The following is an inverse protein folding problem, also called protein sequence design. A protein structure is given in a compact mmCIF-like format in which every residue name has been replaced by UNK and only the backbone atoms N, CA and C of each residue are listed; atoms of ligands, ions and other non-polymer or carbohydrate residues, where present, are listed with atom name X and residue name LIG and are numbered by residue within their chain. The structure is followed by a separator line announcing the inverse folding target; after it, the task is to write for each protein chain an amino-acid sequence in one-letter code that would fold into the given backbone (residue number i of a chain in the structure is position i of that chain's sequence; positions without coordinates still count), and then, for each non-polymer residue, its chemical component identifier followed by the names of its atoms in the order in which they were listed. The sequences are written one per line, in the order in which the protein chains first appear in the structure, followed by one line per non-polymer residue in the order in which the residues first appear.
data_IF_941043973889
#
_entry.id   IF_941043973889
#
_cell.length_a   1.000
_cell.length_b   1.000
_cell.length_c   1.000
_cell.angle_alpha   90.00
_cell.angle_beta   90.00
_cell.angle_gamma   90.00
#
_symmetry.space_group_name_H-M   'P 1'
#
loop_
_entity.id
_entity.type
_entity.pdbx_description
1 polymer ?
#
# COMPACT_ATOMS: atom_id res chain seq x y z
N UNK A 1 6.33 11.78 15.07
CA UNK A 1 5.30 13.04 14.57
C UNK A 1 7.04 13.62 13.59
N UNK A 2 6.27 14.13 12.08
CA UNK A 2 6.81 14.12 11.28
C UNK A 2 7.02 15.82 10.70
N UNK A 3 7.47 16.41 10.78
CA UNK A 3 7.30 18.39 10.28
C UNK A 3 7.68 18.61 9.02
N UNK A 4 6.40 18.83 8.19
CA UNK A 4 6.86 19.33 6.58
C UNK A 4 6.50 20.76 6.10
N UNK A 5 6.67 21.27 5.16
CA UNK A 5 5.88 22.45 4.88
C UNK A 5 5.22 22.30 3.45
N UNK A 6 4.17 22.42 3.19
CA UNK A 6 3.63 22.43 2.04
C UNK A 6 2.82 23.92 0.98
N UNK A 7 3.74 23.76 -0.17
CA UNK A 7 2.65 24.49 -0.97
C UNK A 7 1.39 24.36 -1.69
N UNK A 8 0.67 23.72 -0.84
CA UNK A 8 -1.09 23.63 -0.97
C UNK A 8 -1.67 25.00 -1.14
N UNK A 9 -3.07 24.98 -0.70
CA UNK A 9 -3.84 26.26 -0.44
C UNK A 9 -3.04 26.84 0.46
N UNK A 10 -3.46 28.56 0.03
CA UNK A 10 -3.55 29.55 1.10
C UNK A 10 -4.52 30.21 1.72
N UNK A 11 -4.21 30.17 2.77
CA UNK A 11 -5.42 30.55 3.93
C UNK A 11 -5.25 30.84 5.18
N UNK A 12 -6.03 31.05 6.50
CA UNK A 12 -5.51 32.01 7.24
C UNK A 12 -4.34 31.42 8.62
N UNK A 13 -4.72 29.87 8.55
CA UNK A 13 -3.80 28.80 9.36
C UNK A 13 -2.89 28.96 9.02
N UNK A 14 -1.64 28.99 9.75
CA UNK A 14 -0.56 28.62 9.87
C UNK A 14 0.33 27.20 9.63
N UNK A 15 -0.37 26.33 10.38
CA UNK A 15 -0.29 24.78 10.67
C UNK A 15 -1.67 24.54 10.20
N UNK A 16 -1.56 23.31 9.45
CA UNK A 16 -2.21 21.90 9.08
C UNK A 16 -1.90 20.64 9.66
N UNK A 17 -2.57 20.06 10.22
CA UNK A 17 -2.24 18.44 10.65
C UNK A 17 -2.74 17.53 9.97
N UNK A 18 -1.75 16.69 9.62
CA UNK A 18 -1.98 15.36 9.00
C UNK A 18 -1.89 14.86 10.57
N UNK A 19 -2.93 14.00 10.72
CA UNK A 19 -3.26 13.11 11.42
C UNK A 19 -3.19 11.77 11.64
N UNK A 20 -2.89 10.85 11.62
CA UNK A 20 -3.34 9.17 11.06
C UNK A 20 -4.88 8.74 11.34
N UNK A 21 -5.13 8.28 10.21
CA UNK A 21 -6.25 8.24 10.02
C UNK A 21 -6.91 6.59 10.96
N UNK A 22 -8.02 7.20 11.95
CA UNK A 22 -8.39 6.50 13.11
C UNK A 22 -8.53 5.29 12.48
N UNK A 23 -9.41 4.79 11.59
CA UNK A 23 -9.78 3.51 11.41
C UNK A 23 -8.75 2.56 10.92
N UNK A 24 -7.75 3.08 11.11
CA UNK A 24 -6.45 1.85 11.16
C UNK A 24 -6.08 1.27 11.93
N UNK A 25 -6.47 2.26 13.32
CA UNK A 25 -5.96 1.72 14.81
C UNK A 25 -7.17 0.56 15.20
N UNK A 26 -6.81 0.07 16.74
CA UNK A 26 -7.52 -0.69 17.39
C UNK A 26 -8.66 0.21 17.62
N UNK A 27 -10.16 -0.56 17.83
CA UNK A 27 -11.00 0.43 18.75
C UNK A 27 -11.23 1.56 19.77
N UNK A 28 -10.31 0.71 20.46
CA UNK A 28 -9.94 1.51 22.08
C UNK A 28 -9.38 2.74 21.19
N UNK A 29 -8.03 2.89 21.08
CA UNK A 29 -6.89 3.19 20.48
C UNK A 29 -7.59 4.38 19.61
N UNK A 30 -8.29 4.09 18.55
CA UNK A 30 -9.09 5.48 17.54
C UNK A 30 -10.39 5.77 18.55
N UNK A 31 -10.80 5.78 19.20
CA UNK A 31 -11.98 6.33 19.92
C UNK A 31 -11.11 7.77 20.85
N UNK A 32 -9.96 6.79 21.76
CA UNK A 32 -9.10 7.64 22.52
C UNK A 32 -8.36 8.83 21.23
N UNK A 33 -8.05 8.31 20.20
CA UNK A 33 -7.70 9.40 19.20
C UNK A 33 -8.28 10.53 18.98
N UNK A 34 -9.41 10.15 18.48
CA UNK A 34 -10.48 11.32 17.64
C UNK A 34 -11.00 11.86 18.83
N UNK A 35 -11.32 11.30 20.10
CA UNK A 35 -12.45 11.87 21.18
C UNK A 35 -11.52 12.52 21.79
N UNK A 36 -10.38 12.34 22.21
CA UNK A 36 -9.95 12.84 23.20
C UNK A 36 -8.15 13.89 23.12
N UNK A 37 -7.26 12.96 22.54
CA UNK A 37 -5.93 13.66 21.97
C UNK A 37 -6.29 14.56 21.12
N UNK A 38 -6.77 14.25 19.97
CA UNK A 38 -6.96 15.45 18.71
C UNK A 38 -7.93 16.56 19.41
N UNK A 39 -8.92 16.49 20.07
CA UNK A 39 -9.48 17.33 20.39
C UNK A 39 -9.04 18.40 21.40
N UNK A 40 -8.44 18.14 22.49
CA UNK A 40 -7.30 18.68 23.54
C UNK A 40 -6.16 19.56 22.46
N UNK A 41 -5.95 18.65 21.38
CA UNK A 41 -4.36 19.37 20.55
C UNK A 41 -5.24 20.55 20.29
N UNK A 42 -6.06 20.07 19.21
CA UNK A 42 -6.74 21.71 18.43
C UNK A 42 -6.74 22.68 19.53
N UNK A 43 -7.70 22.18 20.53
CA UNK A 43 -8.54 23.27 21.54
C UNK A 43 -7.03 24.16 22.26
N UNK A 44 -5.68 22.91 22.45
CA UNK A 44 -4.81 24.03 22.75
C UNK A 44 -4.16 25.21 22.31
N UNK A 45 -3.89 24.69 20.89
CA UNK A 45 -3.28 25.44 19.94
C UNK A 45 -4.52 26.73 19.49
N UNK A 46 -5.40 26.26 19.86
CA UNK A 46 -6.16 28.03 19.58
C UNK A 46 -6.08 28.73 20.94
N UNK A 47 -6.32 28.15 21.84
CA UNK A 47 -6.27 28.78 23.82
C UNK A 47 -5.17 29.06 24.18
N UNK A 48 -4.45 28.47 24.34
CA UNK A 48 -2.92 28.40 24.93
C UNK A 48 -2.14 29.42 24.00
N UNK A 49 -2.04 29.03 23.12
CA UNK A 49 -1.06 29.54 21.41
C UNK A 49 -1.59 30.60 20.80
N UNK A 50 -2.91 30.98 20.82
CA UNK A 50 -3.39 31.75 19.80
C UNK A 50 -3.72 31.73 18.09
N UNK A 51 -2.88 30.09 18.23
CA UNK A 51 -2.43 29.89 16.74
C UNK A 51 -3.51 28.50 16.47
N UNK A 52 -4.98 28.90 16.06
CA UNK A 52 -5.90 28.14 15.42
C UNK A 52 -5.07 27.11 14.51
N UNK A 53 -5.15 25.71 14.24
CA UNK A 53 -4.35 24.59 13.11
C UNK A 53 -5.54 24.06 13.08
N UNK A 54 -5.72 23.94 11.83
CA UNK A 54 -6.57 22.87 11.12
C UNK A 54 -6.42 21.41 10.56
N UNK A 55 -7.10 20.73 10.30
CA UNK A 55 -6.93 19.40 9.16
C UNK A 55 -6.43 19.75 7.84
N UNK A 56 -5.28 19.02 7.02
CA UNK A 56 -4.33 19.40 6.52
C UNK A 56 -5.76 19.71 5.27
N UNK A 57 -5.33 20.11 4.23
CA UNK A 57 -6.40 21.41 3.70
C UNK A 57 -6.36 20.68 2.22
N UNK A 58 -7.28 18.67 1.80
CA UNK A 58 -6.87 18.46 0.85
C UNK A 58 -8.28 18.96 0.15
N UNK A 59 -8.34 19.19 -1.42
CA UNK A 59 -9.38 20.51 -1.81
C UNK A 59 -9.98 18.90 -2.41
N UNK A 60 -11.45 18.87 -2.60
CA UNK A 60 -11.99 18.56 -3.61
C UNK A 60 -12.44 19.01 -4.90
N UNK A 61 -12.00 20.28 -4.87
CA UNK A 61 -11.95 20.92 -6.13
C UNK A 61 -10.91 22.19 -5.98
N UNK A 62 -10.30 22.41 -7.32
CA UNK A 62 -9.45 23.71 -7.13
C UNK A 62 -10.14 24.81 -7.11
N UNK A 63 -10.12 25.92 -6.05
CA UNK A 63 -10.81 27.24 -6.30
C UNK A 63 -10.77 27.64 -4.83
N UNK A 64 -12.13 28.41 -4.33
CA UNK A 64 -12.27 28.86 -2.70
C UNK A 64 -12.99 26.84 -2.07
N UNK A 65 -12.42 27.00 -0.88
CA UNK A 65 -12.39 26.34 -0.33
C UNK A 65 -14.23 25.67 0.53
N UNK A 66 -14.60 24.91 0.26
CA UNK A 66 -16.04 24.53 0.53
C UNK A 66 -16.15 23.43 1.00
N UNK A 67 -15.00 22.62 1.03
CA UNK A 67 -15.05 21.06 1.76
C UNK A 67 -13.50 21.04 1.64
N UNK A 68 -12.91 20.22 2.62
CA UNK A 68 -12.00 19.16 2.81
C UNK A 68 -11.95 17.98 2.96
N UNK A 69 -10.97 17.10 2.53
CA UNK A 69 -11.07 15.26 2.37
C UNK A 69 -10.04 15.28 3.69
N UNK A 70 -10.16 13.97 4.01
CA UNK A 70 -9.10 13.71 4.96
C UNK A 70 -7.56 12.81 4.28
N UNK A 71 -6.41 13.08 4.60
CA UNK A 71 -5.30 12.83 3.94
C UNK A 71 -5.42 11.17 3.74
N UNK A 72 -5.27 10.28 2.55
CA UNK A 72 -5.02 9.35 3.01
C UNK A 72 -3.70 8.76 2.96
N UNK A 73 -2.78 8.40 4.17
CA UNK A 73 -1.52 8.57 4.60
C UNK A 73 -1.46 6.89 3.97
N UNK A 74 -1.08 6.24 3.02
CA UNK A 74 -0.64 5.08 2.98
C UNK A 74 0.78 5.18 3.87
N UNK A 75 1.66 3.46 3.80
CA UNK A 75 2.42 3.22 4.83
C UNK A 75 3.83 3.81 3.93
N UNK A 76 3.53 4.29 2.95
CA UNK A 76 5.01 5.18 2.87
C UNK A 76 5.13 6.49 3.12
N UNK A 77 4.32 6.89 3.71
CA UNK A 77 4.15 7.92 4.45
C UNK A 77 4.50 7.92 6.25
N UNK A 78 5.34 8.68 6.73
CA UNK A 78 5.48 8.24 8.13
C UNK A 78 4.33 8.05 9.30
N UNK A 79 3.32 8.56 9.06
CA UNK A 79 2.15 8.59 9.73
C UNK A 79 1.63 6.88 9.41
N UNK A 80 1.30 6.66 8.49
CA UNK A 80 0.99 5.23 7.64
C UNK A 80 1.56 4.57 8.16
N UNK A 81 2.79 4.13 7.84
CA UNK A 81 4.00 3.37 8.63
C UNK A 81 3.81 2.93 10.08
N UNK A 82 3.97 4.60 11.13
CA UNK A 82 3.86 4.59 12.35
C UNK A 82 2.38 3.38 12.57
N UNK A 83 1.31 3.43 11.87
CA UNK A 83 -0.05 2.82 11.97
C UNK A 83 0.39 1.43 12.08
N UNK A 84 1.41 1.31 10.84
CA UNK A 84 1.78 -0.35 10.98
C UNK A 84 2.15 -1.34 12.67
N UNK A 85 2.29 -0.09 13.53
CA UNK A 85 2.96 -0.63 14.51
C UNK A 85 2.26 -0.03 15.86
N UNK A 86 1.01 0.44 15.77
CA UNK A 86 0.34 0.58 16.70
C UNK A 86 0.48 2.09 17.36
N UNK A 87 0.83 2.83 16.35
CA UNK A 87 0.92 4.13 17.10
C UNK A 87 0.82 5.71 16.29
N UNK A 88 0.36 6.13 17.14
CA UNK A 88 -0.07 7.48 16.76
C UNK A 88 0.86 8.63 16.10
N UNK A 89 0.64 8.25 14.99
CA UNK A 89 1.23 9.34 13.80
C UNK A 89 0.62 10.99 14.00
N UNK A 90 1.51 11.22 13.71
CA UNK A 90 1.37 12.69 13.04
C UNK A 90 2.54 13.33 12.38
N UNK A 91 1.90 14.82 11.10
CA UNK A 91 2.64 15.06 10.33
C UNK A 91 2.16 16.56 10.07
N UNK A 92 2.76 17.63 10.85
CA UNK A 92 2.31 18.79 10.88
C UNK A 92 2.78 19.68 9.23
N UNK A 93 2.23 19.98 9.10
CA UNK A 93 2.32 20.99 7.35
C UNK A 93 2.39 22.34 7.59
N UNK A 94 3.44 23.18 7.48
CA UNK A 94 2.83 24.86 7.56
C UNK A 94 3.20 25.16 6.03
N UNK A 95 2.34 26.53 5.90
CA UNK A 95 2.29 26.84 4.38
C UNK A 95 3.85 27.66 4.24
N UNK A 96 4.25 27.50 3.17
CA UNK A 96 4.76 28.57 2.59
C UNK A 96 4.47 29.63 2.37
N UNK A 97 3.65 29.89 2.41
CA UNK A 97 2.99 31.10 2.27
C UNK A 97 2.65 32.28 3.75
N UNK A 98 3.51 31.48 4.92
CA UNK A 98 3.21 32.20 5.97
C UNK A 98 4.74 32.42 6.18
N UNK A 99 4.98 33.86 6.96
CA UNK A 99 6.47 34.28 7.56
C UNK A 99 7.50 33.02 7.88
N UNK A 100 8.95 32.61 7.49
CA UNK A 100 9.24 31.95 8.50
C UNK A 100 9.49 32.31 9.78
N UNK A 101 9.38 32.69 10.53
CA UNK A 101 9.08 32.80 12.00
C UNK A 101 7.98 32.21 12.15
N UNK A 102 7.00 32.72 11.82
CA UNK A 102 5.61 32.16 12.40
C UNK A 102 5.34 30.63 12.14
N UNK A 103 5.90 30.12 11.12
CA UNK A 103 6.08 28.72 10.77
C UNK A 103 6.59 27.95 12.01
N UNK A 104 8.07 28.26 12.18
CA UNK A 104 9.00 27.77 12.90
C UNK A 104 8.17 27.65 14.55
N UNK A 105 7.81 28.91 14.88
CA UNK A 105 6.79 28.99 15.96
C UNK A 105 5.69 27.91 16.16
N UNK A 106 4.46 27.95 15.07
CA UNK A 106 3.84 27.19 15.26
C UNK A 106 3.78 25.44 15.17
N UNK A 107 5.17 25.27 14.05
CA UNK A 107 5.77 24.02 14.31
C UNK A 107 5.82 23.64 16.10
N UNK A 108 7.13 24.74 16.65
CA UNK A 108 7.52 24.28 17.90
C UNK A 108 6.34 24.20 18.82
N UNK A 109 4.87 25.04 19.18
CA UNK A 109 3.65 25.27 19.63
C UNK A 109 3.53 23.80 19.75
N UNK A 110 3.03 23.23 18.15
CA UNK A 110 2.27 21.71 18.20
C UNK A 110 3.19 20.82 19.03
N UNK A 111 4.49 20.54 18.91
CA UNK A 111 5.54 19.89 19.36
C UNK A 111 5.34 19.94 20.94
N UNK A 112 5.29 21.15 21.36
CA UNK A 112 4.96 21.40 22.44
C UNK A 112 3.57 20.81 23.10
N UNK A 113 2.52 21.04 22.56
CA UNK A 113 1.38 20.01 22.95
C UNK A 113 1.43 19.09 22.95
N UNK A 114 2.17 18.14 22.48
CA UNK A 114 2.00 16.86 22.10
C UNK A 114 2.78 16.41 23.10
N UNK A 115 4.15 17.04 23.31
CA UNK A 115 4.71 16.23 24.19
C UNK A 115 4.16 16.39 25.64
N UNK A 116 3.62 17.64 26.08
CA UNK A 116 2.49 17.72 26.99
C UNK A 116 1.72 16.51 27.06
N UNK A 117 0.73 16.60 26.05
CA UNK A 117 -0.55 15.38 26.35
C UNK A 117 0.34 14.07 26.71
N UNK A 118 1.23 13.68 25.49
CA UNK A 118 1.72 12.09 25.41
C UNK A 118 2.53 12.02 27.08
N UNK A 119 3.17 13.19 27.50
CA UNK A 119 3.37 12.96 29.19
C UNK A 119 2.45 12.84 30.06
N UNK A 120 1.49 13.56 29.85
CA UNK A 120 0.05 13.45 30.77
C UNK A 120 -0.34 11.96 30.83
N UNK A 121 -0.80 11.57 29.68
CA UNK A 121 -1.32 10.56 29.29
C UNK A 121 -0.38 8.95 29.37
N UNK A 122 1.01 9.09 28.96
CA UNK A 122 1.57 7.64 28.92
C UNK A 122 1.55 6.63 29.19
N UNK A 123 1.16 6.62 30.79
CA UNK A 123 0.20 5.44 31.13
C UNK A 123 -0.87 4.85 29.99
N UNK A 124 -1.80 5.47 29.97
CA UNK A 124 -2.98 5.26 28.78
C UNK A 124 -2.58 4.45 27.62
N UNK A 125 -1.48 5.73 27.04
CA UNK A 125 -1.07 5.33 25.48
C UNK A 125 -0.30 4.00 25.55
N UNK A 126 0.62 3.78 26.52
CA UNK A 126 1.60 2.34 26.44
C UNK A 126 0.76 1.30 27.16
N UNK A 127 -0.54 1.28 27.83
CA UNK A 127 -1.97 0.57 27.84
C UNK A 127 -2.02 -0.23 26.74
N UNK A 128 -3.12 0.64 26.00
CA UNK A 128 -3.43 0.45 24.69
C UNK A 128 -2.60 0.43 23.56
N UNK A 129 -1.76 0.55 23.78
CA UNK A 129 -0.70 0.07 22.57
C UNK A 129 -0.36 -1.24 22.88
N UNK A 130 0.38 -1.82 23.94
CA UNK A 130 0.07 -2.95 24.28
C UNK A 130 -1.08 -3.91 24.04
N UNK A 131 -2.26 -3.58 24.59
CA UNK A 131 -3.94 -4.22 23.94
C UNK A 131 -3.78 -4.51 22.51
N UNK A 132 -3.28 -3.19 21.83
CA UNK A 132 -3.50 -3.44 20.19
C UNK A 132 -2.52 -3.84 20.02
N UNK A 133 -1.05 -4.19 20.25
CA UNK A 133 -0.46 -5.39 19.38
C UNK A 133 -0.93 -6.72 20.13
N UNK A 134 -1.60 -7.21 21.16
CA UNK A 134 -2.07 -8.18 21.29
C UNK A 134 -3.26 -8.64 20.14
N UNK A 135 -3.82 -7.91 20.25
CA UNK A 135 -5.00 -8.16 18.90
C UNK A 135 -4.67 -8.08 17.89
N UNK A 136 -3.40 -7.44 17.42
CA UNK A 136 -2.52 -7.86 15.87
C UNK A 136 -1.85 -9.19 15.96
N UNK A 137 -1.21 -9.51 17.03
CA UNK A 137 -0.65 -11.06 16.89
C UNK A 137 -2.17 -12.07 16.81
N UNK A 138 -2.83 -11.83 17.33
CA UNK A 138 -4.62 -12.76 17.67
C UNK A 138 -5.34 -12.10 16.11
N UNK A 139 -4.89 -11.25 15.33
CA UNK A 139 -6.16 -11.08 14.21
C UNK A 139 -5.38 -12.01 13.14
N UNK A 140 -6.86 -12.75 12.23
CA UNK A 140 -6.63 -13.45 11.11
C UNK A 140 -7.17 -12.64 10.06
N UNK A 141 -7.59 -11.60 9.71
CA UNK A 141 -7.60 -10.66 8.51
C UNK A 141 -6.85 -9.20 9.06
N UNK A 142 -6.27 -8.50 7.77
CA UNK A 142 -6.15 -7.36 7.91
C UNK A 142 -6.84 -6.65 6.89
N UNK A 143 -7.38 -5.05 7.13
CA UNK A 143 -7.69 -4.38 6.21
C UNK A 143 -6.21 -3.98 5.74
N UNK A 144 -5.83 -4.13 4.35
CA UNK A 144 -4.61 -3.52 3.89
C UNK A 144 -4.74 -2.13 3.73
N UNK A 145 -5.93 -1.98 2.30
CA UNK A 145 -5.93 -0.42 1.88
C UNK A 145 -7.33 0.09 2.29
N UNK A 146 -8.08 1.15 2.25
CA UNK A 146 -9.28 1.75 2.65
C UNK A 146 -9.49 3.02 1.46
N UNK A 147 -11.09 3.08 1.50
CA UNK A 147 -11.78 3.81 0.55
C UNK A 147 -12.26 5.08 1.36
N UNK A 148 -12.35 6.10 0.77
CA UNK A 148 -12.74 7.38 1.18
C UNK A 148 -14.15 7.30 1.78
N UNK A 149 -15.13 7.47 2.92
CA UNK A 149 -16.47 7.55 2.76
C UNK A 149 -16.93 8.68 2.41
N UNK A 150 -17.40 8.65 1.26
CA UNK A 150 -18.02 10.21 0.84
C UNK A 150 -19.69 10.50 1.14
N UNK A 151 -20.05 9.37 2.32
CA UNK A 151 -21.36 9.61 2.61
C UNK A 151 -21.37 10.13 4.28
N UNK A 152 -20.21 10.06 5.21
CA UNK A 152 -20.40 10.85 6.17
C UNK A 152 -19.06 11.62 6.08
N UNK A 153 -19.40 12.88 6.73
CA UNK A 153 -18.27 13.80 7.19
C UNK A 153 -18.73 14.62 8.39
N UNK A 154 -17.64 15.21 9.12
CA UNK A 154 -17.73 16.10 10.54
C UNK A 154 -18.13 17.81 9.86
N UNK A 155 -18.02 18.70 10.38
CA UNK A 155 -18.10 19.94 10.25
C UNK A 155 -17.01 20.92 10.80
N UNK A 156 -16.04 21.34 10.51
CA UNK A 156 -15.42 22.36 10.68
C UNK A 156 -15.61 24.12 10.33
N UNK A 157 -14.82 25.11 11.21
CA UNK A 157 -14.93 26.43 10.80
C UNK A 157 -13.29 27.06 10.32
N UNK A 158 -13.77 27.13 8.33
CA UNK A 158 -12.67 27.15 8.35
C UNK A 158 -12.17 28.73 7.74
N UNK A 159 -11.00 29.68 7.95
CA UNK A 159 -10.29 30.88 7.57
C UNK A 159 -9.88 30.73 6.59
N UNK A 160 -10.57 31.00 5.21
CA UNK A 160 -9.79 31.20 3.71
C UNK A 160 -9.73 32.42 3.49
N UNK A 161 -9.18 32.59 2.75
CA UNK A 161 -9.43 33.57 1.30
C UNK A 161 -10.16 33.77 0.17
N UNK A 162 -10.55 34.71 -0.61
CA UNK A 162 -11.63 34.43 -1.71
C UNK A 162 -10.67 34.16 -2.49
N UNK A 163 -10.74 32.70 -3.85
CA UNK A 163 -10.48 32.57 -4.90
C UNK A 163 -10.86 33.46 -5.93
N UNK A 164 -9.91 34.29 -6.63
CA UNK A 164 -9.86 35.43 -7.64
C UNK A 164 -8.98 34.58 -9.02
N UNK A 165 -9.13 34.75 -10.24
CA UNK A 165 -8.06 35.36 -11.55
C UNK A 165 -7.20 36.19 -11.70
N UNK A 166 -6.78 36.18 -11.92
CA UNK A 166 -5.59 36.31 -12.95
C UNK A 166 -4.93 36.45 -13.49
N UNK A 167 -3.66 37.78 -14.65
CA UNK A 167 -3.51 37.26 -15.52
C UNK A 167 -1.97 37.14 -14.99
N UNK A 168 -1.36 36.07 -15.38
CA UNK A 168 -0.03 36.29 -14.85
C UNK A 168 0.94 37.27 -15.98
N UNK A 169 2.08 37.83 -15.67
CA UNK A 169 2.70 38.93 -15.89
C UNK A 169 3.64 38.44 -17.05
N UNK A 170 4.30 37.23 -17.09
CA UNK A 170 5.05 36.49 -17.53
C UNK A 170 4.55 36.16 -19.17
N UNK A 171 3.73 35.09 -18.45
CA UNK A 171 2.92 33.76 -19.81
C UNK A 171 1.48 35.03 -20.07
N UNK A 172 0.77 35.83 -19.71
CA UNK A 172 -0.33 36.21 -20.20
C UNK A 172 -1.47 35.15 -19.93
N UNK A 173 -0.76 33.94 -19.31
CA UNK A 173 -2.17 32.80 -18.86
C UNK A 173 -2.73 33.00 -17.67
N UNK A 174 -4.06 32.67 -17.58
CA UNK A 174 -4.80 32.65 -16.17
C UNK A 174 -3.97 31.68 -15.59
N UNK A 175 -4.29 32.48 -14.05
CA UNK A 175 -4.16 31.58 -13.08
C UNK A 175 -4.56 32.70 -11.53
N UNK A 176 -5.67 31.31 -10.88
CA UNK A 176 -6.03 31.89 -9.69
C UNK A 176 -5.00 31.75 -8.69
N UNK A 177 -5.77 32.78 -7.56
CA UNK A 177 -4.72 33.05 -6.59
C UNK A 177 -5.88 33.00 -5.47
N UNK A 178 -5.05 33.20 -3.59
CA UNK A 178 -6.25 33.67 -2.90
C UNK A 178 -5.31 34.68 -2.29
N UNK A 179 -6.61 35.99 -2.45
CA UNK A 179 -7.07 37.28 -1.91
C UNK A 179 -6.83 37.29 -0.53
N UNK A 180 -6.03 37.75 -0.20
CA UNK A 180 -5.87 38.39 1.40
C UNK A 180 -6.41 39.37 1.72
N UNK A 181 -6.07 40.70 1.07
CA UNK A 181 -7.94 41.13 0.98
C UNK A 181 -9.03 41.14 1.67
N UNK A 182 -9.57 39.73 0.93
CA UNK A 182 -11.03 39.04 0.94
C UNK A 182 -10.67 37.77 2.26
N UNK A 183 -10.40 37.88 3.45
CA UNK A 183 -10.64 36.72 4.11
C UNK A 183 -11.72 36.77 4.22
N UNK A 184 -12.62 35.15 4.96
CA UNK A 184 -13.55 34.32 4.95
C UNK A 184 -13.52 33.95 5.94
N UNK A 185 -14.87 33.46 6.96
CA UNK A 185 -14.83 32.24 7.77
C UNK A 185 -16.32 31.51 7.03
N UNK A 186 -16.11 30.03 7.04
CA UNK A 186 -17.13 30.00 7.06
C UNK A 186 -17.37 28.34 7.22
N UNK A 187 -18.48 27.72 7.85
CA UNK A 187 -18.48 26.05 8.23
C UNK A 187 -18.16 25.29 6.80
N UNK A 188 -17.56 24.57 7.19
CA UNK A 188 -17.00 23.13 5.53
C UNK A 188 -17.09 21.60 5.80
N UNK A 189 -17.78 21.23 4.96
CA UNK A 189 -17.64 19.58 5.36
C UNK A 189 -15.86 19.21 5.55
N UNK A 190 -15.81 18.22 6.12
CA UNK A 190 -14.96 17.58 6.42
C UNK A 190 -15.18 15.63 6.43
N UNK A 191 -14.46 15.82 5.18
CA UNK A 191 -15.10 14.01 4.86
C UNK A 191 -13.59 13.11 4.85
N UNK A 192 -13.57 12.81 6.57
CA UNK A 192 -12.71 11.93 7.16
C UNK A 192 -12.75 11.00 8.09
N UNK A 193 -13.92 9.86 6.99
CA UNK A 193 -13.95 8.76 7.41
C UNK A 193 -14.21 7.89 6.11
N UNK A 194 -13.38 6.47 6.37
CA UNK A 194 -12.69 5.39 5.59
C UNK A 194 -13.75 4.30 5.70
N UNK A 195 -13.58 3.40 4.39
CA UNK A 195 -14.11 2.27 4.66
C UNK A 195 -13.13 0.84 4.78
N UNK A 196 -13.20 -0.10 4.96
CA UNK A 196 -12.19 -0.96 4.31
C UNK A 196 -12.58 -1.66 2.38
N UNK A 197 -11.73 -1.18 1.96
CA UNK A 197 -11.69 -1.49 0.60
C UNK A 197 -10.69 -2.70 0.29
N UNK A 198 -9.88 -3.64 0.82
CA UNK A 198 -9.21 -4.18 0.56
C UNK A 198 -9.11 -4.99 2.10
N UNK A 199 -9.50 -5.93 2.17
CA UNK A 199 -8.90 -7.27 3.23
C UNK A 199 -8.74 -8.74 2.72
N UNK A 200 -7.50 -8.56 3.63
CA UNK A 200 -6.97 -10.21 3.47
C UNK A 200 -6.35 -11.00 4.56
N UNK A 201 -6.84 -12.16 4.07
CA UNK A 201 -6.62 -13.37 5.13
C UNK A 201 -4.88 -13.85 5.43
N UNK A 202 -4.68 -13.55 6.79
CA UNK A 202 -3.27 -14.01 7.49
C UNK A 202 -3.08 -15.22 7.48
N UNK A 203 -1.91 -15.44 6.23
CA UNK A 203 -0.97 -16.81 5.92
C UNK A 203 0.27 -16.67 7.55
N UNK A 204 0.24 -17.79 7.81
CA UNK A 204 1.23 -18.28 8.86
C UNK A 204 2.24 -17.94 8.71
N UNK A 205 2.63 -18.13 7.82
CA UNK A 205 4.20 -17.46 7.08
C UNK A 205 4.24 -16.60 5.59
N UNK A 206 4.61 -16.12 5.35
CA UNK A 206 5.45 -15.80 3.96
C UNK A 206 6.48 -16.80 3.37
N UNK A 207 6.99 -17.04 2.23
CA UNK A 207 7.97 -17.64 1.57
C UNK A 207 8.19 -16.51 0.94
N UNK A 208 9.61 -15.79 0.89
CA UNK A 208 10.11 -14.97 -0.39
C UNK A 208 11.53 -15.77 -1.02
N UNK A 209 10.91 -15.68 -1.91
CA UNK A 209 12.90 -15.91 -2.81
C UNK A 209 13.64 -14.76 -2.09
N UNK A 210 15.29 -15.51 -2.27
CA UNK A 210 16.15 -15.26 -2.04
C UNK A 210 16.75 -13.80 -2.82
N UNK A 211 16.06 -14.20 -4.30
CA UNK A 211 16.57 -13.41 -5.76
C UNK A 211 16.14 -11.94 -6.01
N UNK A 212 15.50 -11.87 -4.45
CA UNK A 212 14.77 -10.56 -4.02
C UNK A 212 15.01 -9.49 -2.96
N UNK A 213 16.57 -9.94 -2.86
CA UNK A 213 17.32 -8.58 -1.67
C UNK A 213 17.31 -7.44 -1.04
N UNK A 214 16.64 -6.76 -2.38
CA UNK A 214 15.90 -5.46 -1.95
C UNK A 214 14.73 -5.31 -1.06
N UNK A 215 13.61 -6.52 -1.26
CA UNK A 215 12.85 -6.47 -0.60
C UNK A 215 13.30 -7.20 0.66
N UNK A 216 14.29 -8.03 1.03
CA UNK A 216 14.35 -8.98 2.31
C UNK A 216 15.21 -7.80 3.18
N UNK A 217 16.23 -7.03 2.62
CA UNK A 217 16.50 -5.94 3.17
C UNK A 217 15.40 -4.75 3.62
N UNK A 218 14.54 -4.36 3.20
CA UNK A 218 13.97 -3.74 3.89
C UNK A 218 12.82 -4.58 4.93
N UNK A 219 12.30 -5.77 4.45
CA UNK A 219 12.07 -6.87 6.11
C UNK A 219 12.82 -6.86 7.13
N UNK A 220 14.49 -6.43 6.92
CA UNK A 220 15.30 -7.05 7.98
C UNK A 220 15.82 -5.40 8.47
N UNK A 221 15.24 -4.26 7.99
CA UNK A 221 15.52 -2.69 8.46
C UNK A 221 14.03 -2.90 9.46
N UNK A 222 12.98 -3.25 8.90
CA UNK A 222 11.57 -3.10 10.06
C UNK A 222 11.65 -3.80 10.87
N UNK A 223 13.11 -5.10 11.47
CA UNK A 223 12.84 -6.00 12.62
C UNK A 223 12.40 -7.53 11.93
N UNK A 224 11.48 -7.59 11.06
CA UNK A 224 10.95 -8.89 10.38
C UNK A 224 12.13 -9.77 10.89
N UNK A 225 11.54 -10.78 11.14
CA UNK A 225 12.16 -11.80 11.94
C UNK A 225 11.72 -13.40 10.47
N UNK A 226 12.94 -14.04 10.60
CA UNK A 226 12.97 -14.35 8.83
C UNK A 226 14.00 -15.87 9.22
N UNK A 227 13.54 -16.98 8.24
CA UNK A 227 14.55 -18.33 8.70
C UNK A 227 14.58 -18.68 7.04
N UNK A 228 15.92 -18.48 6.93
CA UNK A 228 16.10 -19.03 5.26
C UNK A 228 16.18 -20.61 5.73
N UNK A 229 15.82 -20.84 4.63
CA UNK A 229 15.96 -22.64 4.03
C UNK A 229 17.11 -22.93 3.33
N UNK A 230 17.38 -24.46 4.64
CA UNK A 230 18.23 -25.26 3.99
C UNK A 230 19.00 -25.64 2.71
N UNK A 231 18.18 -26.68 2.64
CA UNK A 231 17.87 -27.34 1.47
C UNK A 231 16.87 -26.90 0.43
N UNK A 232 16.83 -27.41 -1.04
CA UNK A 232 16.17 -26.64 -1.82
C UNK A 232 14.88 -27.60 -1.48
N UNK A 233 13.68 -27.52 -1.00
CA UNK A 233 12.58 -27.74 -0.67
C UNK A 233 11.03 -27.36 -1.63
N UNK A 234 10.14 -28.24 -2.30
CA UNK A 234 9.10 -28.15 -2.83
C UNK A 234 8.17 -28.06 -1.69
N UNK A 235 6.87 -26.89 -1.92
CA UNK A 235 6.17 -26.85 -0.50
C UNK A 235 5.04 -26.41 -1.49
N UNK A 236 3.98 -27.08 -0.99
CA UNK A 236 2.30 -26.31 -0.94
C UNK A 236 2.36 -24.95 -0.47
N UNK A 237 2.12 -23.76 -1.57
CA UNK A 237 1.57 -22.87 -0.82
C UNK A 237 0.07 -21.75 -1.76
N UNK A 238 -0.55 -21.19 -0.89
CA UNK A 238 -1.33 -20.18 -1.67
C UNK A 238 -0.36 -19.12 -2.42
N UNK A 239 -0.67 -18.88 -3.42
CA UNK A 239 0.03 -17.38 -4.57
C UNK A 239 -1.29 -17.33 -5.26
N UNK A 240 -0.34 -16.08 -5.94
CA UNK A 240 -1.62 -15.47 -6.73
C UNK A 240 -0.80 -15.57 -8.25
N UNK A 241 -1.80 -15.30 -9.29
CA UNK A 241 -1.63 -14.80 -10.42
C UNK A 241 -1.89 -13.12 -10.58
N UNK A 242 -0.75 -12.54 -11.05
CA UNK A 242 -1.50 -10.87 -11.13
C UNK A 242 -2.35 -11.13 -12.72
N UNK A 243 -4.15 -11.58 -12.89
CA UNK A 243 -4.73 -10.97 -13.87
C UNK A 243 -4.39 -9.89 -14.62
N UNK A 244 -4.31 -8.91 -14.16
CA UNK A 244 -3.97 -7.27 -14.36
C UNK A 244 -3.80 -6.29 -13.62
N UNK A 245 -3.13 -5.60 -13.98
CA UNK A 245 -2.53 -4.52 -13.13
C UNK A 245 -2.07 -3.53 -14.03
N UNK A 246 -2.24 -1.57 -13.27
CA UNK A 246 -2.40 -0.50 -14.09
C UNK A 246 -0.34 0.09 -13.70
N UNK A 247 0.45 -0.01 -14.32
CA UNK A 247 1.36 0.75 -14.22
C UNK A 247 1.50 1.89 -14.36
N UNK A 248 2.15 3.06 -13.27
CA UNK A 248 2.24 4.73 -13.59
C UNK A 248 2.91 4.68 -14.93
N UNK A 249 3.01 5.65 -15.92
CA UNK A 249 3.31 6.34 -16.46
C UNK A 249 4.43 6.90 -16.49
N UNK A 250 4.93 7.21 -15.61
CA UNK A 250 6.05 8.64 -14.80
C UNK A 250 6.26 8.03 -13.75
N UNK A 251 7.70 7.81 -13.59
CA UNK A 251 8.47 7.54 -12.23
C UNK A 251 8.12 8.37 -11.46
N UNK A 252 8.33 8.09 -10.02
CA UNK A 252 8.16 8.99 -8.97
C UNK A 252 8.72 8.25 -7.93
N UNK A 253 9.64 9.35 -7.60
CA UNK A 253 11.00 8.72 -6.62
C UNK A 253 11.20 7.74 -6.67
N UNK A 254 11.55 7.73 -8.63
CA UNK A 254 12.54 6.09 -9.19
C UNK A 254 11.60 5.06 -9.67
N UNK A 255 10.01 5.10 -8.53
CA UNK A 255 9.44 3.89 -8.73
C UNK A 255 8.21 4.02 -10.17
N UNK A 256 7.72 3.10 -10.47
CA UNK A 256 6.83 3.01 -11.17
C UNK A 256 5.47 2.41 -10.80
N UNK A 257 4.97 3.14 -10.00
CA UNK A 257 3.61 3.06 -9.26
C UNK A 257 2.77 1.29 -9.91
N UNK A 258 2.66 0.16 -9.26
CA UNK A 258 1.83 -0.24 -9.96
C UNK A 258 -0.05 -0.36 -8.82
N UNK A 259 -0.64 -0.35 -9.97
CA UNK A 259 -2.55 0.29 -9.07
C UNK A 259 -3.60 -0.81 -9.33
N UNK A 260 -4.67 -0.85 -9.55
CA UNK A 260 -5.53 -1.68 -9.75
C UNK A 260 -5.15 -2.78 -9.85
N UNK A 261 -4.73 -3.61 -8.93
CA UNK A 261 -4.29 -5.08 -9.16
C UNK A 261 -5.75 -5.77 -8.93
N UNK A 262 -5.56 -7.04 -9.98
CA UNK A 262 -6.51 -7.90 -10.00
C UNK A 262 -5.59 -9.52 -9.62
N UNK A 263 -6.45 -10.29 -9.12
CA UNK A 263 -5.58 -11.44 -8.57
C UNK A 263 -6.32 -12.62 -8.63
N UNK A 264 -5.54 -13.80 -9.24
CA UNK A 264 -6.48 -15.09 -8.74
C UNK A 264 -5.91 -15.75 -7.79
N UNK A 265 -6.20 -16.42 -6.97
CA UNK A 265 -5.37 -17.31 -5.92
C UNK A 265 -5.51 -18.15 -6.15
N UNK A 266 -4.67 -19.22 -6.06
CA UNK A 266 -4.08 -20.60 -6.48
C UNK A 266 -3.48 -21.32 -5.23
N UNK A 267 -3.90 -22.69 -4.89
CA UNK A 267 -3.06 -23.42 -4.20
C UNK A 267 -2.03 -24.46 -4.97
N UNK A 268 -0.94 -24.53 -5.08
CA UNK A 268 0.22 -25.41 -6.10
C UNK A 268 1.41 -25.23 -5.02
N UNK A 269 1.74 -26.90 -5.38
CA UNK A 269 3.17 -27.10 -5.31
C UNK A 269 4.21 -26.16 -5.86
N UNK A 270 5.01 -25.55 -5.09
CA UNK A 270 6.19 -24.56 -5.26
C UNK A 270 7.13 -24.95 -5.24
N UNK A 271 8.35 -25.32 -6.46
CA UNK A 271 9.94 -25.32 -5.92
C UNK A 271 10.28 -24.20 -5.44
N UNK A 272 11.33 -24.13 -4.13
CA UNK A 272 11.73 -23.12 -3.21
C UNK A 272 13.05 -23.74 -3.40
N UNK A 273 14.21 -22.79 -3.43
CA UNK A 273 15.49 -22.87 -3.02
C UNK A 273 16.10 -22.68 -1.89
N UNK A 274 17.57 -23.49 -1.53
CA UNK A 274 18.27 -23.27 -0.30
C UNK A 274 18.47 -21.44 -0.10
N UNK A 275 18.60 -20.82 0.70
CA UNK A 275 18.76 -19.93 0.19
C UNK A 275 17.68 -18.72 0.62
N UNK A 276 16.35 -19.10 0.20
CA UNK A 276 14.91 -18.42 -0.06
C UNK A 276 14.61 -18.73 1.76
N UNK A 277 13.63 -17.32 2.30
CA UNK A 277 13.10 -17.37 3.45
C UNK A 277 11.65 -17.45 3.60
N UNK A 278 11.49 -17.87 4.18
CA UNK A 278 10.43 -18.31 5.35
C UNK A 278 10.31 -16.67 6.51
N UNK A 279 9.13 -16.14 6.13
CA UNK A 279 9.11 -15.46 6.92
C UNK A 279 7.57 -15.44 8.09
N UNK A 280 7.79 -15.85 9.07
CA UNK A 280 6.55 -15.94 10.14
C UNK A 280 5.85 -14.75 10.62
N UNK A 281 4.30 -14.73 10.22
CA UNK A 281 3.79 -13.19 10.15
C UNK A 281 3.41 -13.22 12.02
N UNK A 282 3.10 -14.03 12.71
CA UNK A 282 3.04 -14.18 14.22
C UNK A 282 4.02 -13.43 14.85
N UNK A 283 4.40 -12.36 14.82
CA UNK A 283 5.29 -11.14 15.53
C UNK A 283 5.26 -9.85 15.12
N UNK A 284 5.80 -9.15 16.26
CA UNK A 284 5.31 -7.33 16.41
C UNK A 284 5.16 -6.64 14.94
N UNK A 285 6.01 -6.77 14.09
CA UNK A 285 5.89 -6.87 12.51
C UNK A 285 4.96 -7.24 11.81
N UNK A 286 3.68 -7.81 12.29
CA UNK A 286 2.83 -8.76 11.34
C UNK A 286 2.20 -8.29 10.46
N UNK A 287 1.48 -6.65 10.75
CA UNK A 287 0.36 -5.86 9.79
C UNK A 287 1.57 -5.38 8.91
N UNK A 288 2.93 -5.05 9.54
CA UNK A 288 3.87 -4.41 8.27
C UNK A 288 4.14 -5.63 7.23
N UNK A 289 4.81 -6.90 7.77
CA UNK A 289 4.74 -8.41 6.79
C UNK A 289 3.76 -8.06 5.60
N UNK A 290 2.00 -8.51 6.13
CA UNK A 290 0.95 -8.42 5.11
C UNK A 290 1.16 -7.45 4.51
N UNK A 291 1.21 -5.83 4.69
CA UNK A 291 0.48 -4.61 3.98
C UNK A 291 1.48 -4.81 2.74
N UNK A 292 3.19 -5.64 3.36
CA UNK A 292 4.17 -5.41 2.02
C UNK A 292 3.97 -5.97 1.09
N UNK A 293 4.00 -7.56 1.19
CA UNK A 293 4.35 -8.47 1.35
C UNK A 293 2.51 -9.02 -0.08
N UNK A 294 1.80 -8.47 0.32
CA UNK A 294 0.35 -8.38 -0.57
C UNK A 294 0.46 -7.80 -1.52
N UNK A 295 0.47 -8.41 -2.83
CA UNK A 295 0.61 -7.35 -4.13
C UNK A 295 -1.22 -6.37 -4.38
N UNK A 296 -1.97 -7.06 -3.74
CA UNK A 296 -3.03 -5.77 -3.77
C UNK A 296 -2.89 -4.49 -2.88
N UNK A 297 -1.80 -4.38 -1.35
CA UNK A 297 -1.63 -3.38 -0.69
C UNK A 297 -1.53 -2.21 -2.19
N UNK A 298 -1.55 -0.96 -2.10
CA UNK A 298 -1.20 0.10 -2.63
C UNK A 298 0.04 0.62 -1.87
N UNK A 299 0.19 0.11 -0.38
CA UNK A 299 1.66 0.49 0.19
C UNK A 299 2.77 -0.51 -0.18
N UNK A 300 2.26 -1.89 -1.05
CA UNK A 300 3.52 -2.82 -0.95
C UNK A 300 4.21 -2.91 -1.85
N UNK A 301 5.51 -4.06 -1.76
CA UNK A 301 6.55 -4.21 -2.88
C UNK A 301 6.12 -4.11 -4.12
N UNK A 302 4.94 -4.75 -4.45
CA UNK A 302 4.60 -5.16 -5.71
C UNK A 302 4.28 -3.53 -6.17
N UNK A 303 3.29 -2.57 -5.47
CA UNK A 303 2.98 -1.72 -5.65
C UNK A 303 4.11 -0.42 -6.06
N UNK A 304 5.23 -0.90 -5.35
CA UNK A 304 6.22 0.13 -5.52
C UNK A 304 7.02 -0.57 -6.79
N UNK A 305 7.13 -1.53 -7.64
CA UNK A 305 7.44 -2.46 -8.55
C UNK A 305 8.44 -3.15 -8.06
N UNK A 306 9.34 -3.34 -6.97
CA UNK A 306 10.10 -4.18 -6.47
C UNK A 306 10.44 -5.35 -7.08
N UNK A 307 9.04 -6.26 -7.77
CA UNK A 307 9.23 -7.22 -8.60
C UNK A 307 8.89 -7.37 -10.06
N UNK A 308 8.41 -6.31 -10.85
CA UNK A 308 8.51 -6.38 -11.92
C UNK A 308 8.90 -7.27 -12.82
N UNK A 309 10.28 -7.14 -12.70
CA UNK A 309 11.09 -8.65 -13.59
C UNK A 309 10.67 -9.79 -14.00
N UNK A 310 9.22 -10.44 -12.53
CA UNK A 310 8.68 -11.44 -13.21
C UNK A 310 6.88 -11.21 -13.66
N UNK A 311 7.09 -9.85 -14.16
CA UNK A 311 5.73 -9.55 -15.06
C UNK A 311 5.78 -9.84 -16.43
N UNK A 312 7.01 -10.03 -16.97
CA UNK A 312 7.99 -10.12 -18.26
C UNK A 312 7.50 -11.67 -18.71
N UNK A 313 6.69 -11.92 -19.83
CA UNK A 313 6.76 -13.28 -20.24
C UNK A 313 8.25 -13.19 -20.55
N UNK A 314 9.31 -14.05 -20.13
CA UNK A 314 11.02 -14.24 -20.54
C UNK A 314 10.63 -14.59 -22.41
N UNK A 315 9.97 -14.90 -22.93
CA UNK A 315 10.12 -15.64 -24.36
C UNK A 315 8.93 -15.43 -25.29
N UNK A 316 8.86 -14.29 -25.94
CA UNK A 316 7.94 -14.64 -27.25
C UNK A 316 8.17 -14.82 -28.62
N UNK A 317 7.45 -16.23 -28.84
CA UNK A 317 7.24 -16.79 -29.98
C UNK A 317 7.42 -15.94 -31.29
N UNK A 318 8.20 -15.73 -32.15
CA UNK A 318 7.50 -15.23 -33.52
C UNK A 318 6.44 -16.27 -34.17
N UNK A 319 5.26 -16.11 -34.03
CA UNK A 319 4.28 -17.07 -34.94
C UNK A 319 4.79 -17.98 -36.35
N UNK A 320 5.75 -16.66 -36.96
CA UNK A 320 6.36 -17.68 -38.15
C UNK A 320 7.22 -18.74 -38.00
N UNK A 321 8.15 -18.63 -36.64
CA UNK A 321 8.44 -19.34 -36.25
C UNK A 321 7.87 -21.26 -35.09
N UNK A 322 6.63 -20.58 -34.93
CA UNK A 322 6.29 -21.78 -34.16
C UNK A 322 5.71 -22.69 -34.16
N UNK A 323 4.63 -22.73 -35.42
CA UNK A 323 4.39 -24.15 -36.06
C UNK A 323 5.56 -25.07 -36.40
N UNK A 324 6.19 -24.33 -36.93
CA UNK A 324 7.99 -25.30 -37.48
C UNK A 324 8.27 -25.58 -36.40
N UNK A 325 8.57 -24.78 -35.08
CA UNK A 325 9.01 -25.55 -33.87
C UNK A 325 8.38 -26.54 -33.29
N UNK A 326 6.84 -26.60 -33.33
CA UNK A 326 5.81 -28.07 -33.19
C UNK A 326 5.88 -28.64 -33.88
N UNK A 327 6.47 -28.33 -34.77
CA UNK A 327 6.92 -29.63 -35.95
C UNK A 327 7.71 -30.01 -35.26
N UNK A 328 9.03 -29.72 -35.42
CA UNK A 328 10.32 -30.64 -34.68
C UNK A 328 10.23 -31.10 -33.54
N UNK A 329 9.75 -30.23 -32.49
CA UNK A 329 9.13 -31.24 -31.34
C UNK A 329 8.50 -32.18 -31.65
N UNK A 330 7.49 -32.35 -32.47
CA UNK A 330 6.71 -33.16 -32.97
C UNK A 330 7.90 -34.37 -33.59
N UNK A 331 8.28 -34.51 -34.21
CA UNK A 331 9.42 -34.83 -35.18
C UNK A 331 10.55 -35.78 -34.05
N UNK A 332 10.92 -35.45 -33.18
CA UNK A 332 11.82 -34.94 -32.59
C UNK A 332 11.34 -36.18 -30.66
N UNK A 333 9.90 -35.62 -30.44
CA UNK A 333 9.39 -36.47 -29.30
C UNK A 333 8.28 -37.10 -30.09
N UNK A 334 8.55 -39.02 -29.67
CA UNK A 334 7.58 -39.40 -30.11
C UNK A 334 6.31 -39.78 -29.18
N UNK A 335 6.57 -39.70 -27.71
CA UNK A 335 5.37 -39.75 -26.77
C UNK A 335 4.79 -38.42 -26.91
N UNK A 336 5.19 -37.18 -26.88
CA UNK A 336 4.28 -35.83 -27.42
C UNK A 336 3.65 -36.40 -28.55
N UNK A 337 4.31 -36.70 -29.67
CA UNK A 337 3.61 -37.29 -30.91
C UNK A 337 2.37 -37.65 -30.55
N UNK A 338 2.65 -39.39 -29.87
CA UNK A 338 0.92 -40.08 -29.37
C UNK A 338 0.18 -39.32 -28.59
N UNK A 339 0.70 -38.73 -27.14
CA UNK A 339 -0.07 -38.16 -26.32
C UNK A 339 -1.46 -37.18 -27.71
N UNK A 340 -0.49 -36.15 -28.65
CA UNK A 340 -1.07 -35.42 -29.77
C UNK A 340 -2.55 -35.68 -30.10
N UNK A 341 -1.69 -37.61 -31.20
CA UNK A 341 -2.89 -37.97 -31.72
C UNK A 341 -4.12 -38.71 -30.83
N UNK A 342 -3.74 -39.00 -29.48
CA UNK A 342 -4.70 -39.15 -28.59
C UNK A 342 -5.81 -37.83 -28.22
N UNK A 343 -5.34 -36.81 -28.27
CA UNK A 343 -6.32 -35.61 -27.75
C UNK A 343 -6.92 -35.49 -28.98
N UNK A 344 -6.50 -35.80 -30.64
CA UNK A 344 -7.31 -35.17 -31.95
C UNK A 344 -8.40 -36.24 -31.80
N UNK A 345 -7.82 -37.39 -30.85
CA UNK A 345 -8.78 -38.43 -30.82
C UNK A 345 -9.92 -38.42 -29.89
N UNK A 346 -9.78 -38.03 -28.89
CA UNK A 346 -10.95 -37.65 -27.74
C UNK A 346 -11.15 -36.34 -27.27
N UNK A 347 -10.54 -35.65 -28.21
CA UNK A 347 -11.52 -33.56 -27.95
C UNK A 347 -11.44 -33.21 -29.37
N UNK A 348 -13.15 -33.38 -29.78
CA UNK A 348 -13.17 -32.68 -31.00
C UNK A 348 -13.09 -31.38 -31.62
N UNK A 349 -12.58 -30.29 -30.44
CA UNK A 349 -11.90 -28.95 -30.80
C UNK A 349 -10.31 -29.33 -31.11
N UNK A 350 -9.71 -29.63 -30.41
CA UNK A 350 -8.30 -30.41 -30.78
C UNK A 350 -8.03 -30.85 -32.30
N UNK A 351 -9.37 -32.20 -32.58
CA UNK A 351 -9.27 -32.94 -33.95
C UNK A 351 -9.83 -31.87 -35.28
N UNK A 352 -10.37 -30.73 -34.57
CA UNK A 352 -11.27 -29.62 -36.33
C UNK A 352 -10.65 -28.21 -36.14
N UNK A 353 -10.28 -27.80 -34.93
CA UNK A 353 -9.56 -26.31 -34.86
C UNK A 353 -8.22 -26.24 -35.23
N UNK A 354 -7.58 -26.11 -36.23
CA UNK A 354 -6.12 -25.92 -36.23
C UNK A 354 -5.38 -24.80 -34.74
N UNK A 355 -6.42 -23.84 -34.45
CA UNK A 355 -6.02 -22.98 -33.20
C UNK A 355 -6.00 -23.98 -32.46
N UNK A 356 -6.93 -24.76 -31.66
CA UNK A 356 -6.89 -25.48 -29.99
C UNK A 356 -5.87 -26.67 -30.51
N UNK A 357 -5.24 -26.77 -31.77
CA UNK A 357 -4.41 -28.04 -32.32
C UNK A 357 -2.69 -27.01 -31.36
N UNK A 358 -2.42 -26.17 -31.78
CA UNK A 358 -1.34 -25.16 -31.52
C UNK A 358 -1.51 -25.37 -30.07
N UNK A 359 -2.49 -24.84 -29.92
CA UNK A 359 -2.88 -23.96 -28.10
C UNK A 359 -2.04 -25.45 -27.81
N UNK A 360 -2.93 -26.68 -28.08
CA UNK A 360 -2.66 -27.76 -27.15
C UNK A 360 -1.37 -28.41 -27.25
N UNK A 361 -0.40 -28.47 -28.71
CA UNK A 361 0.73 -28.86 -28.36
C UNK A 361 1.53 -27.72 -27.94
N UNK A 362 1.54 -26.52 -27.55
CA UNK A 362 2.10 -25.55 -27.10
C UNK A 362 1.83 -25.74 -25.49
N UNK A 363 0.56 -26.13 -25.05
CA UNK A 363 0.33 -26.50 -23.72
C UNK A 363 1.15 -27.78 -22.97
N UNK A 364 1.81 -28.26 -23.53
CA UNK A 364 2.26 -30.03 -23.42
C UNK A 364 3.82 -29.86 -23.87
N UNK A 365 4.27 -28.40 -24.18
CA UNK A 365 6.21 -27.91 -24.34
C UNK A 365 6.35 -27.97 -22.81
N UNK A 366 7.83 -27.81 -22.90
CA UNK A 366 8.69 -26.94 -21.74
C UNK A 366 8.34 -25.49 -21.74
N UNK A 367 8.32 -25.07 -22.81
CA UNK A 367 7.64 -23.74 -23.25
C UNK A 367 7.06 -23.06 -22.07
N UNK A 368 5.49 -24.06 -22.58
CA UNK A 368 4.67 -23.26 -21.84
C UNK A 368 4.49 -23.97 -20.13
N UNK A 369 5.37 -24.37 -19.62
CA UNK A 369 5.93 -24.50 -17.98
C UNK A 369 6.29 -23.32 -17.65
N UNK A 370 7.28 -22.65 -18.48
CA UNK A 370 8.17 -21.40 -18.27
C UNK A 370 6.70 -20.49 -18.48
N UNK A 371 5.88 -20.25 -19.12
CA UNK A 371 4.86 -19.30 -18.93
C UNK A 371 3.24 -19.59 -17.59
N UNK A 372 3.21 -20.93 -17.27
CA UNK A 372 2.91 -21.06 -16.38
C UNK A 372 3.66 -20.38 -14.79
N UNK A 373 4.75 -19.66 -14.92
CA UNK A 373 5.37 -18.97 -14.34
C UNK A 373 5.16 -17.45 -14.07
N UNK A 374 4.44 -16.94 -15.76
CA UNK A 374 4.84 -15.82 -15.98
C UNK A 374 3.47 -14.86 -14.98
N UNK A 375 4.08 -14.34 -14.63
CA UNK A 375 3.33 -13.58 -13.63
C UNK A 375 2.63 -14.18 -12.27
N UNK A 376 2.79 -14.99 -11.94
CA UNK A 376 2.91 -15.87 -10.86
C UNK A 376 3.98 -15.11 -10.25
N UNK A 377 3.03 -14.81 -9.01
CA UNK A 377 3.55 -13.41 -7.75
C UNK A 377 5.14 -14.70 -6.66
N UNK A 378 6.05 -14.38 -6.69
CA UNK A 378 7.37 -14.89 -6.41
C UNK A 378 7.22 -14.88 -5.21
N UNK A 379 6.03 -14.09 -3.80
CA UNK A 379 5.83 -14.66 -2.80
C UNK A 379 4.43 -15.35 -2.49
N UNK A 380 5.18 -16.45 -1.71
CA UNK A 380 3.95 -17.46 -1.51
C UNK A 380 3.69 -17.31 -0.07
N UNK A 381 2.12 -17.91 -0.10
CA UNK A 381 1.49 -17.64 1.59
C UNK A 381 1.12 -19.04 2.09
N UNK A 382 1.62 -19.58 3.11
CA UNK A 382 1.92 -20.55 3.88
C UNK A 382 0.83 -20.27 4.82
N UNK A 383 -0.38 -21.46 4.35
CA UNK A 383 -1.32 -21.37 5.01
C UNK A 383 -1.72 -21.96 6.21
N UNK A 384 -0.50 -23.06 5.71
CA UNK A 384 -0.22 -24.30 7.34
C UNK A 384 1.11 -24.36 7.44
N UNK A 385 2.27 -23.74 7.96
CA UNK A 385 3.22 -23.66 7.92
C UNK A 385 3.77 -24.87 9.40
N UNK A 386 2.74 -24.48 10.30
CA UNK A 386 3.21 -26.08 10.80
C UNK A 386 4.48 -26.50 12.01
N UNK A 387 5.01 -27.38 10.96
CA UNK A 387 6.39 -27.97 11.99
C UNK A 387 7.67 -27.27 11.73
N UNK A 388 7.34 -26.13 10.21
CA UNK A 388 8.65 -25.62 9.89
C UNK A 388 8.76 -24.19 10.70
N UNK A 389 7.89 -23.79 11.35
CA UNK A 389 7.89 -22.68 12.47
C UNK A 389 8.48 -22.87 13.66
N UNK A 390 8.99 -24.21 14.16
CA UNK A 390 9.35 -25.23 14.85
C UNK A 390 10.57 -25.53 14.78
N UNK A 391 11.21 -25.60 13.63
CA UNK A 391 12.89 -26.10 13.35
C UNK A 391 13.72 -25.29 13.61
N UNK A 392 13.96 -24.57 14.35
CA UNK A 392 14.40 -23.26 14.85
C UNK A 392 15.11 -23.11 16.76
N UNK A 393 14.97 -24.36 17.01
CA UNK A 393 15.80 -24.45 18.13
C UNK A 393 16.95 -25.23 17.85
#
# INVERSE_FOLDING_TARGET
LDTHTTNGSDHQFTVTLIATQPEKMHPEMEQFFRNDMLKELYTRMKDAHKNEIVPYVQYTERGEIKAIIGFEEHAYYSTGYSALFNSFGFMTETLVYKPYLERVKGTLQFITELVRYTSLNYKEILRMRAEANRHTLEAREFVIDWEQDTLKWDTLQYHGYRYEETTTPITGRKSGFYNHEKPYTETIRYYNYFNPAVTVTVPEAYIVPFAWEEVIDRLVINGVKMMQLQNDTTLTVETYYIDSFEPARRATQGHYFNSKVKLRTVTQDVEFLKGDYIVPVSQRSKKYIVTMLEPQSESGFFAWNFFDSFLEGQDWYSVWGFESHLKELLDHDPALREAFEKAKREDSAVASDPVAQLQWLYQHTPASELEKRTRLCPVGRLMNAGKMLNSGN
#
